data_IF_153098661754
#
_entry.id   IF_153098661754
#
_cell.length_a   1.000
_cell.length_b   1.000
_cell.length_c   1.000
_cell.angle_alpha   90.00
_cell.angle_beta   90.00
_cell.angle_gamma   90.00
#
_symmetry.space_group_name_H-M   'P 1'
#
loop_
_entity.id
_entity.type
_entity.pdbx_description
1 polymer ?
#
# COMPACT_ATOMS: atom_id res chain seq x y z
N UNK A 1 40.32 -21.52 -25.35
CA UNK A 1 40.08 -22.46 -24.80
C UNK A 1 40.49 -22.47 -22.78
N UNK A 2 41.95 -22.97 -22.67
CA UNK A 2 41.70 -22.92 -21.00
C UNK A 2 41.72 -21.91 -20.37
N UNK A 3 41.20 -20.35 -20.71
CA UNK A 3 40.39 -19.87 -19.78
C UNK A 3 39.19 -20.16 -19.43
N UNK A 4 38.60 -20.17 -21.01
CA UNK A 4 36.92 -20.29 -20.65
C UNK A 4 36.63 -21.68 -19.65
N UNK A 5 37.67 -22.83 -19.80
CA UNK A 5 37.14 -23.91 -19.13
C UNK A 5 37.99 -23.49 -17.33
N UNK A 6 39.05 -22.41 -17.53
CA UNK A 6 39.12 -22.22 -15.65
C UNK A 6 38.09 -21.39 -15.12
N UNK A 7 37.51 -20.52 -16.19
CA UNK A 7 36.40 -19.41 -15.91
C UNK A 7 34.99 -20.44 -15.14
N UNK A 8 34.34 -21.49 -15.59
CA UNK A 8 33.67 -22.52 -16.01
C UNK A 8 33.53 -23.60 -14.59
N UNK A 9 34.91 -24.24 -14.70
CA UNK A 9 35.37 -25.03 -13.29
C UNK A 9 35.28 -23.70 -11.73
N UNK A 10 35.85 -22.64 -11.99
CA UNK A 10 35.88 -21.64 -10.78
C UNK A 10 34.11 -21.29 -10.33
N UNK A 11 33.38 -21.13 -11.62
CA UNK A 11 31.73 -20.87 -11.72
C UNK A 11 31.09 -22.03 -10.89
N UNK A 12 31.64 -23.37 -11.35
CA UNK A 12 30.86 -24.85 -10.88
C UNK A 12 31.24 -24.57 -9.52
N UNK A 13 32.58 -24.81 -9.03
CA UNK A 13 33.23 -24.56 -7.71
C UNK A 13 32.40 -23.79 -7.00
N UNK A 14 32.20 -22.11 -6.99
CA UNK A 14 31.43 -21.61 -5.88
C UNK A 14 29.90 -21.89 -6.01
N UNK A 15 29.40 -22.67 -7.11
CA UNK A 15 28.31 -23.00 -6.97
C UNK A 15 27.93 -24.54 -6.28
N UNK A 16 28.51 -25.08 -6.10
CA UNK A 16 28.90 -26.29 -5.04
C UNK A 16 28.97 -25.90 -3.75
N UNK A 17 29.87 -25.13 -3.92
CA UNK A 17 30.49 -24.69 -2.52
C UNK A 17 28.93 -23.71 -1.93
N UNK A 18 28.34 -23.08 -2.41
CA UNK A 18 26.67 -22.11 -2.23
C UNK A 18 26.12 -22.69 -1.90
N UNK A 19 25.91 -24.02 -2.50
CA UNK A 19 24.74 -24.52 -2.83
C UNK A 19 23.82 -24.12 -3.12
N UNK A 20 23.84 -23.17 -4.85
CA UNK A 20 22.99 -22.71 -5.70
C UNK A 20 22.86 -23.20 -6.76
N UNK A 21 21.92 -23.31 -7.32
CA UNK A 21 21.40 -23.30 -8.93
C UNK A 21 22.42 -22.33 -9.73
N UNK A 22 22.31 -22.78 -11.23
CA UNK A 22 22.93 -21.99 -12.31
C UNK A 22 22.22 -20.78 -11.78
N UNK A 23 20.54 -21.02 -12.05
CA UNK A 23 20.12 -19.75 -12.21
C UNK A 23 20.55 -18.60 -11.06
N UNK A 24 20.50 -19.31 -9.77
CA UNK A 24 20.87 -18.32 -8.74
C UNK A 24 21.98 -17.98 -8.79
N UNK A 25 23.00 -18.06 -9.33
CA UNK A 25 24.87 -18.02 -9.34
C UNK A 25 24.60 -16.89 -10.48
N UNK A 26 23.89 -16.92 -12.17
CA UNK A 26 23.56 -15.83 -12.48
C UNK A 26 22.76 -14.34 -11.88
N UNK A 27 21.38 -14.79 -11.21
CA UNK A 27 20.90 -14.04 -10.26
C UNK A 27 21.94 -13.02 -9.70
N UNK A 28 22.57 -13.77 -8.77
CA UNK A 28 23.78 -12.91 -8.01
C UNK A 28 24.99 -12.45 -8.97
N UNK A 29 24.86 -12.69 -9.96
CA UNK A 29 25.44 -12.04 -11.06
C UNK A 29 24.96 -10.42 -11.74
N UNK A 30 23.45 -10.14 -11.29
CA UNK A 30 23.07 -9.24 -11.75
C UNK A 30 23.45 -8.03 -10.74
N UNK A 31 23.47 -6.80 -11.56
CA UNK A 31 24.46 -5.52 -10.89
C UNK A 31 22.58 -4.87 -10.12
N UNK A 32 21.78 -5.70 -10.16
CA UNK A 32 20.38 -4.89 -9.53
C UNK A 32 19.92 -6.40 -8.93
N UNK A 33 19.43 -5.61 -7.31
CA UNK A 33 19.04 -6.48 -6.44
C UNK A 33 17.25 -7.04 -6.96
N UNK A 34 17.21 -8.34 -6.18
CA UNK A 34 16.03 -9.08 -6.64
C UNK A 34 14.74 -8.49 -5.86
N UNK A 35 13.86 -8.66 -6.05
CA UNK A 35 12.57 -8.38 -5.31
C UNK A 35 12.61 -9.31 -3.79
N UNK A 36 12.73 -10.03 -4.17
CA UNK A 36 12.63 -11.02 -3.28
C UNK A 36 13.56 -11.48 -1.92
N UNK A 37 15.63 -10.99 -3.09
CA UNK A 37 16.26 -10.73 -1.93
C UNK A 37 16.06 -8.86 -0.78
N UNK A 38 15.82 -8.26 -1.40
CA UNK A 38 14.97 -7.07 -0.86
C UNK A 38 13.87 -7.33 0.17
N UNK A 39 12.97 -8.07 -0.04
CA UNK A 39 11.69 -8.62 1.18
C UNK A 39 12.43 -9.47 1.95
N UNK A 40 13.71 -10.45 2.20
CA UNK A 40 14.27 -11.27 2.98
C UNK A 40 15.21 -10.49 3.71
N UNK A 41 16.06 -9.09 3.53
CA UNK A 41 17.05 -8.55 3.84
C UNK A 41 16.78 -7.64 4.87
N UNK A 42 15.72 -6.98 4.32
CA UNK A 42 15.49 -5.79 4.83
C UNK A 42 14.16 -5.98 5.66
N UNK A 43 14.63 -5.13 7.19
CA UNK A 43 13.65 -5.11 8.30
C UNK A 43 12.22 -5.34 8.01
N UNK A 44 12.20 -6.86 8.61
CA UNK A 44 10.15 -7.25 8.32
C UNK A 44 9.56 -5.57 8.93
N UNK A 45 9.66 -5.14 9.49
CA UNK A 45 8.91 -4.06 9.97
C UNK A 45 9.13 -2.58 9.16
N UNK A 46 9.76 -2.74 8.45
CA UNK A 46 9.82 -1.33 7.67
C UNK A 46 9.04 -1.74 6.06
N UNK A 47 7.90 -1.05 5.67
CA UNK A 47 6.92 -1.28 5.03
C UNK A 47 7.46 -0.92 3.55
N UNK A 48 6.73 -1.42 2.44
CA UNK A 48 7.26 -1.33 1.22
C UNK A 48 6.42 -0.69 0.49
N UNK A 49 7.03 0.24 -0.68
CA UNK A 49 6.20 1.10 -1.46
C UNK A 49 6.58 0.33 -2.95
N UNK A 50 5.62 -0.48 -3.44
CA UNK A 50 6.30 -1.06 -4.75
C UNK A 50 5.51 -0.23 -5.87
N UNK A 51 6.31 0.22 -6.73
CA UNK A 51 6.41 0.52 -7.82
C UNK A 51 6.17 -0.22 -9.11
N UNK A 52 5.70 -0.98 -9.84
CA UNK A 52 4.93 -2.30 -10.92
C UNK A 52 4.76 -0.57 -12.05
N UNK A 53 6.60 -1.14 -12.93
CA UNK A 53 6.82 -0.12 -13.91
C UNK A 53 6.12 -1.50 -15.13
N UNK A 54 4.94 -0.83 -15.86
CA UNK A 54 5.23 -1.61 -16.90
C UNK A 54 4.57 -0.68 -18.40
N UNK A 55 5.31 -1.27 -19.07
CA UNK A 55 5.30 0.21 -20.21
C UNK A 55 4.02 0.55 -20.49
N UNK A 56 4.27 2.07 -21.09
CA UNK A 56 2.99 2.64 -21.56
C UNK A 56 3.13 3.54 -22.96
N UNK A 57 1.98 3.84 -24.01
CA UNK A 57 2.34 4.58 -24.70
C UNK A 57 2.22 6.12 -24.19
N UNK A 58 3.45 6.53 -25.15
CA UNK A 58 2.92 8.37 -25.16
C UNK A 58 2.11 8.73 -26.29
N UNK A 59 0.91 9.75 -25.54
CA UNK A 59 0.17 10.25 -26.70
C UNK A 59 0.09 10.64 -28.52
N UNK A 60 1.89 10.83 -28.86
CA UNK A 60 2.57 10.73 -30.27
C UNK A 60 1.73 9.44 -30.77
N UNK A 61 1.74 8.15 -30.14
CA UNK A 61 1.26 7.08 -30.74
C UNK A 61 2.47 6.88 -31.18
N UNK A 62 3.88 7.03 -31.30
CA UNK A 62 4.87 7.03 -31.87
C UNK A 62 6.25 6.52 -30.99
N UNK A 63 6.26 7.22 -30.21
CA UNK A 63 7.11 6.61 -29.02
C UNK A 63 6.58 5.92 -28.00
N UNK A 64 6.87 4.74 -27.52
CA UNK A 64 6.56 3.90 -26.12
C UNK A 64 7.76 5.17 -25.26
N UNK A 65 7.19 4.90 -23.67
CA UNK A 65 8.47 5.16 -22.81
C UNK A 65 9.48 4.17 -23.27
N UNK A 66 10.54 4.61 -23.02
CA UNK A 66 12.17 3.74 -22.98
C UNK A 66 12.46 2.57 -24.72
N UNK A 67 11.59 2.77 -25.38
CA UNK A 67 11.89 2.88 -26.90
C UNK A 67 11.69 1.23 -26.83
N UNK A 68 10.58 0.57 -26.42
CA UNK A 68 10.47 -1.04 -25.90
C UNK A 68 9.57 -1.22 -27.21
N UNK A 69 10.28 -2.34 -28.10
CA UNK A 69 9.74 -2.58 -29.77
C UNK A 69 8.40 -3.61 -29.06
N UNK A 70 8.12 -4.56 -28.08
CA UNK A 70 6.99 -5.19 -28.04
C UNK A 70 6.51 -5.17 -26.52
N UNK A 71 5.21 -5.11 -26.22
CA UNK A 71 4.90 -5.30 -24.68
C UNK A 71 4.40 -6.98 -24.64
N UNK A 72 4.95 -7.12 -23.41
CA UNK A 72 4.49 -8.45 -23.13
C UNK A 72 3.33 -8.81 -22.67
N UNK A 73 2.75 -9.79 -22.75
CA UNK A 73 1.76 -10.47 -21.84
C UNK A 73 1.62 -10.07 -20.77
N UNK A 74 0.34 -9.10 -19.90
CA UNK A 74 0.21 -8.24 -18.88
C UNK A 74 0.03 -9.49 -17.82
N UNK A 75 -0.31 -10.68 -18.01
CA UNK A 75 -0.66 -11.58 -16.89
C UNK A 75 1.38 -12.54 -16.91
N UNK A 76 1.65 -12.04 -17.61
CA UNK A 76 3.41 -13.27 -17.98
C UNK A 76 4.15 -12.32 -17.41
N UNK A 77 4.04 -10.85 -17.41
CA UNK A 77 3.94 -10.51 -16.62
C UNK A 77 4.50 -9.95 -15.03
N UNK A 78 2.91 -9.58 -14.80
CA UNK A 78 2.63 -9.07 -13.65
C UNK A 78 2.96 -10.20 -12.59
N UNK A 79 2.26 -11.65 -12.86
CA UNK A 79 1.93 -12.89 -12.10
C UNK A 79 3.10 -13.36 -11.45
N UNK A 80 4.25 -13.39 -11.48
CA UNK A 80 5.96 -13.91 -11.42
C UNK A 80 5.74 -12.45 -10.09
N UNK A 81 5.99 -11.53 -10.46
CA UNK A 81 5.89 -10.18 -9.40
C UNK A 81 4.83 -10.34 -8.19
N UNK A 82 3.75 -10.57 -8.14
CA UNK A 82 2.33 -11.13 -7.35
C UNK A 82 3.14 -12.92 -6.24
N UNK A 83 3.48 -13.35 -7.40
CA UNK A 83 3.87 -14.56 -6.45
C UNK A 83 4.90 -14.25 -5.78
N UNK A 84 6.04 -13.32 -5.93
CA UNK A 84 6.92 -13.11 -4.99
C UNK A 84 6.58 -12.45 -4.08
N UNK A 85 5.82 -11.32 -3.82
CA UNK A 85 5.48 -10.35 -3.23
C UNK A 85 4.61 -11.05 -2.24
N UNK A 86 3.42 -12.42 -2.71
CA UNK A 86 2.35 -13.24 -1.92
C UNK A 86 3.58 -14.38 -0.81
N UNK A 87 4.40 -15.09 -1.52
CA UNK A 87 5.31 -15.74 -1.22
C UNK A 87 6.39 -15.21 -0.06
N UNK A 88 6.67 -13.87 -0.69
CA UNK A 88 8.27 -13.59 0.45
C UNK A 88 7.75 -12.51 0.86
N UNK A 89 6.40 -11.60 1.35
CA UNK A 89 6.16 -10.65 1.65
C UNK A 89 5.96 -10.75 3.28
N UNK A 90 5.38 -11.90 3.78
CA UNK A 90 5.85 -11.88 5.26
C UNK A 90 4.35 -11.01 5.82
N UNK A 91 4.69 -10.77 6.83
CA UNK A 91 3.63 -9.95 8.02
C UNK A 91 4.25 -8.58 7.11
N UNK A 92 4.81 -8.05 6.32
CA UNK A 92 5.64 -6.91 6.05
C UNK A 92 4.10 -5.92 5.59
N UNK A 93 3.90 -4.80 6.02
CA UNK A 93 2.67 -3.70 5.18
C UNK A 93 4.06 -3.24 3.74
N UNK A 94 3.00 -3.50 2.81
CA UNK A 94 3.31 -4.07 1.71
C UNK A 94 1.92 -2.79 0.53
N UNK A 95 2.38 -1.71 0.00
CA UNK A 95 1.91 -1.01 -0.77
C UNK A 95 2.15 -1.52 -2.57
N UNK A 96 1.42 -1.73 -3.54
CA UNK A 96 1.38 -1.91 -4.82
C UNK A 96 0.83 -0.59 -5.57
N UNK A 97 1.66 0.12 -6.34
CA UNK A 97 1.38 1.44 -7.41
C UNK A 97 1.62 1.05 -8.80
N UNK A 98 1.29 1.74 -9.47
CA UNK A 98 2.01 1.59 -11.21
C UNK A 98 1.19 2.77 -11.95
N UNK A 99 1.99 3.65 -13.17
CA UNK A 99 1.46 4.49 -13.82
C UNK A 99 0.57 3.67 -14.53
N UNK A 100 0.30 2.48 -15.27
CA UNK A 100 -0.17 2.11 -15.73
C UNK A 100 -1.90 1.30 -14.80
N UNK A 101 -3.06 2.03 -15.65
CA UNK A 101 -4.38 1.46 -15.03
C UNK A 101 -4.68 -0.01 -15.08
N UNK A 102 -4.45 -0.25 -16.12
CA UNK A 102 -4.64 -1.95 -16.45
C UNK A 102 -3.84 -2.80 -15.66
N UNK A 103 -2.22 -2.50 -14.94
CA UNK A 103 -1.82 -3.30 -14.49
C UNK A 103 -1.97 -3.07 -12.93
N UNK A 104 -2.58 -2.07 -12.19
CA UNK A 104 -3.65 -1.32 -10.95
C UNK A 104 -4.69 -2.22 -11.17
N UNK A 105 -5.61 -2.40 -12.39
CA UNK A 105 -6.93 -3.13 -12.23
C UNK A 105 -6.07 -4.37 -12.27
N UNK A 106 -5.49 -5.28 -12.64
CA UNK A 106 -4.72 -6.41 -12.40
C UNK A 106 -4.38 -6.78 -11.28
N UNK A 107 -3.76 -6.10 -10.79
CA UNK A 107 -3.38 -6.28 -9.03
C UNK A 107 -4.20 -6.56 -8.38
N UNK A 108 -5.20 -5.41 -8.42
CA UNK A 108 -6.62 -5.63 -7.24
C UNK A 108 -7.37 -6.55 -7.38
N UNK A 109 -7.32 -6.99 -8.64
CA UNK A 109 -7.92 -8.41 -9.28
C UNK A 109 -7.73 -9.66 -8.81
N UNK A 110 -5.92 -9.79 -8.92
CA UNK A 110 -5.50 -11.30 -8.33
C UNK A 110 -5.20 -11.31 -7.21
N UNK A 111 -5.20 -10.02 -6.42
CA UNK A 111 -4.71 -10.43 -5.22
C UNK A 111 -5.39 -9.64 -3.87
N UNK A 112 -5.77 -9.63 -2.54
CA UNK A 112 -6.49 -8.69 -1.76
C UNK A 112 -5.54 -8.83 -0.55
N UNK A 113 -4.49 -8.85 -0.47
CA UNK A 113 -3.81 -8.60 0.49
C UNK A 113 -2.97 -7.45 0.69
N UNK A 114 -2.65 -6.75 -0.59
CA UNK A 114 -2.17 -5.60 -0.64
C UNK A 114 -2.71 -4.33 -0.91
N UNK A 115 -2.85 -3.27 -0.41
CA UNK A 115 -3.46 -1.82 -0.98
C UNK A 115 -2.73 -1.92 -2.30
N UNK A 116 -3.65 -1.61 -3.50
CA UNK A 116 -3.42 -0.91 -4.50
C UNK A 116 -3.66 0.99 -4.75
N UNK A 117 -2.59 1.70 -5.18
CA UNK A 117 -2.42 2.63 -5.11
C UNK A 117 -2.16 3.02 -7.02
N UNK A 118 -3.00 4.27 -7.27
CA UNK A 118 -2.53 4.49 -8.87
C UNK A 118 -1.96 5.39 -8.94
N UNK A 119 -0.68 5.89 -9.66
CA UNK A 119 0.00 6.63 -9.76
C UNK A 119 -0.19 7.77 -11.04
N UNK A 120 -0.49 9.07 -10.27
CA UNK A 120 -0.30 9.82 -11.14
C UNK A 120 0.29 11.42 -11.49
N UNK A 121 0.54 11.89 -12.48
CA UNK A 121 1.53 13.22 -13.21
C UNK A 121 0.70 14.25 -12.65
N UNK A 122 -0.52 13.87 -13.53
CA UNK A 122 -1.52 15.28 -13.87
C UNK A 122 -0.48 17.00 -13.88
N UNK A 123 -0.28 16.71 -15.51
CA UNK A 123 0.82 17.47 -15.94
C UNK A 123 0.27 19.03 -16.48
N UNK A 124 -1.01 19.26 -15.52
CA UNK A 124 -2.08 20.54 -15.29
C UNK A 124 -2.45 20.90 -17.64
N UNK A 125 -2.37 20.19 -18.60
CA UNK A 125 -2.29 21.06 -19.37
C UNK A 125 -1.13 20.64 -20.33
N UNK A 126 0.05 20.15 -20.05
CA UNK A 126 1.75 19.83 -20.06
C UNK A 126 2.04 18.57 -21.33
N UNK A 127 2.73 18.63 -21.93
CA UNK A 127 3.23 17.35 -22.57
C UNK A 127 4.51 17.36 -21.80
N UNK A 128 4.67 15.79 -21.90
CA UNK A 128 3.99 14.63 -22.43
C UNK A 128 3.19 13.67 -21.67
N UNK A 129 2.06 13.42 -22.09
CA UNK A 129 0.93 12.63 -21.47
C UNK A 129 1.48 11.14 -22.23
N UNK A 130 0.56 10.48 -21.80
CA UNK A 130 0.33 9.31 -21.74
C UNK A 130 -0.84 8.76 -22.75
N UNK A 131 -1.17 8.09 -23.77
CA UNK A 131 -2.21 8.10 -24.61
C UNK A 131 -3.52 7.85 -23.33
N UNK A 132 -3.19 6.78 -22.48
CA UNK A 132 -4.44 6.49 -22.00
C UNK A 132 -5.20 7.84 -20.81
N UNK A 133 -6.40 8.35 -21.29
CA UNK A 133 -7.10 9.08 -20.85
C UNK A 133 -7.33 9.30 -19.42
N UNK A 134 -7.30 7.93 -18.59
CA UNK A 134 -7.26 7.48 -17.27
C UNK A 134 -6.05 8.18 -16.59
N UNK A 135 -4.83 8.45 -17.26
CA UNK A 135 -4.17 9.15 -16.53
C UNK A 135 -3.51 10.06 -16.51
N UNK A 136 -4.82 11.46 -16.87
CA UNK A 136 -4.25 12.42 -17.56
C UNK A 136 -4.47 13.43 -16.78
N UNK A 137 -5.48 13.21 -15.06
CA UNK A 137 -5.74 14.17 -14.25
C UNK A 137 -5.75 13.48 -12.92
N UNK A 138 -5.74 14.11 -12.05
CA UNK A 138 -6.09 13.46 -10.65
C UNK A 138 -7.25 13.40 -10.31
N UNK A 139 -8.08 14.12 -10.84
CA UNK A 139 -9.69 13.76 -10.50
C UNK A 139 -10.09 12.28 -11.63
N UNK A 140 -9.71 11.98 -12.96
CA UNK A 140 -9.15 10.54 -13.56
C UNK A 140 -9.33 9.71 -12.63
N UNK A 141 -7.83 9.85 -12.16
CA UNK A 141 -7.02 8.94 -11.58
C UNK A 141 -8.23 8.36 -10.44
N UNK A 142 -8.42 9.55 -9.40
CA UNK A 142 -9.74 9.45 -8.14
C UNK A 142 -11.12 8.81 -8.75
N UNK A 143 -11.70 8.81 -10.35
CA UNK A 143 -12.44 8.19 -10.26
C UNK A 143 -12.26 6.49 -10.42
N UNK A 144 -10.85 6.58 -11.37
CA UNK A 144 -10.63 5.37 -11.65
C UNK A 144 -10.61 4.44 -10.15
N UNK A 145 -9.84 5.25 -9.73
CA UNK A 145 -9.56 4.06 -8.48
C UNK A 145 -10.75 3.86 -6.70
N UNK A 146 -12.16 4.96 -6.90
CA UNK A 146 -12.97 4.39 -6.96
C UNK A 146 -13.61 3.43 -7.65
N UNK A 147 -13.88 3.41 -8.99
CA UNK A 147 -14.42 2.26 -9.72
C UNK A 147 -13.93 0.82 -9.92
N UNK A 148 -12.55 0.84 -9.33
CA UNK A 148 -11.82 -0.12 -9.23
C UNK A 148 -11.59 -0.59 -7.69
N UNK A 149 -11.67 0.18 -7.04
CA UNK A 149 -11.60 0.13 -5.44
C UNK A 149 -10.25 -0.21 -4.60
N UNK A 150 -9.58 0.65 -5.34
CA UNK A 150 -8.02 0.92 -5.25
C UNK A 150 -8.37 1.69 -3.80
N UNK A 151 -7.03 1.50 -2.75
CA UNK A 151 -7.01 2.08 -1.21
C UNK A 151 -7.00 3.69 -1.82
N UNK A 152 -5.87 4.21 -2.40
CA UNK A 152 -5.50 5.60 -2.56
C UNK A 152 -5.12 5.83 -3.97
N UNK A 153 -4.60 7.30 -4.18
CA UNK A 153 -4.03 7.67 -5.55
C UNK A 153 -2.59 8.33 -4.74
N UNK A 154 -1.31 8.44 -5.71
CA UNK A 154 -0.08 9.16 -5.73
C UNK A 154 -0.03 9.71 -6.35
N UNK A 155 -0.18 11.11 -5.83
CA UNK A 155 0.46 12.16 -6.77
C UNK A 155 1.20 13.18 -7.12
N UNK A 156 1.81 13.68 -8.02
CA UNK A 156 2.78 14.13 -8.43
C UNK A 156 3.15 15.59 -7.57
N UNK A 157 3.31 16.01 -6.19
CA UNK A 157 3.68 17.21 -5.86
C UNK A 157 3.24 18.61 -6.76
N UNK A 158 4.03 18.36 -7.82
CA UNK A 158 3.69 19.86 -9.08
C UNK A 158 2.25 19.89 -9.22
N UNK A 159 1.35 18.75 -9.15
CA UNK A 159 -0.46 18.96 -9.56
C UNK A 159 -0.82 19.92 -8.28
N UNK A 160 -0.23 19.57 -6.91
CA UNK A 160 -1.22 19.77 -5.52
C UNK A 160 -0.25 21.33 -5.63
N UNK A 161 0.64 21.88 -6.18
CA UNK A 161 1.38 23.32 -5.80
C UNK A 161 0.80 24.55 -7.23
N UNK A 162 0.18 23.94 -7.68
CA UNK A 162 -0.55 25.12 -8.62
C UNK A 162 -1.36 25.91 -7.76
N UNK A 163 -1.02 27.35 -7.87
CA UNK A 163 -2.21 28.62 -6.82
C UNK A 163 -3.52 28.47 -7.42
N UNK A 164 -4.26 28.25 -5.82
CA UNK A 164 -5.79 28.10 -6.26
C UNK A 164 -6.08 26.90 -6.40
N UNK A 165 -4.81 25.70 -5.90
CA UNK A 165 -5.68 24.24 -5.91
C UNK A 165 -6.14 23.81 -5.38
N UNK A 166 -7.46 22.78 -5.41
CA UNK A 166 -8.20 22.67 -4.66
C UNK A 166 -8.38 20.62 -4.69
N UNK A 167 -7.56 20.02 -5.50
CA UNK A 167 -7.19 18.93 -5.20
C UNK A 167 -7.67 18.39 -4.39
N UNK A 168 -6.46 18.76 -3.61
CA UNK A 168 -6.15 17.57 -2.36
C UNK A 168 -7.32 17.74 -1.44
N UNK A 169 -8.17 18.94 -1.29
CA UNK A 169 -9.63 18.84 -0.80
C UNK A 169 -10.40 17.88 -1.28
N UNK A 170 -10.75 17.82 -2.64
CA UNK A 170 -11.14 16.42 -3.49
C UNK A 170 -11.20 15.38 -3.32
N UNK A 171 -10.04 15.03 -3.30
CA UNK A 171 -9.28 13.98 -3.08
C UNK A 171 -9.85 13.49 -1.87
N UNK A 172 -9.72 14.05 -0.55
CA UNK A 172 -10.05 13.53 0.96
C UNK A 172 -11.49 13.55 0.78
N UNK A 173 -12.28 14.65 0.26
CA UNK A 173 -13.56 14.64 0.32
C UNK A 173 -14.20 12.95 -0.73
N UNK A 174 -13.49 12.30 -1.64
CA UNK A 174 -13.44 11.41 -2.00
C UNK A 174 -13.12 9.58 -0.81
N UNK A 175 -12.50 10.14 0.07
CA UNK A 175 -12.59 9.17 0.94
C UNK A 175 -11.02 8.70 0.62
N UNK A 176 -9.96 9.52 -0.25
CA UNK A 176 -8.73 8.12 -0.84
C UNK A 176 -7.62 8.70 -0.12
N UNK A 177 -6.86 7.85 0.45
CA UNK A 177 -5.66 8.08 0.79
C UNK A 177 -4.70 8.70 -0.46
N UNK A 178 -4.12 9.81 0.36
CA UNK A 178 -3.26 10.53 -1.03
C UNK A 178 -1.65 10.27 -0.28
N UNK A 179 -0.72 9.80 -1.20
CA UNK A 179 0.68 9.82 -1.18
C UNK A 179 1.26 11.06 -2.32
N UNK A 180 1.85 11.50 -1.74
CA UNK A 180 2.52 12.71 -2.82
C UNK A 180 4.29 12.65 -3.12
N UNK A 181 4.18 12.46 -4.48
CA UNK A 181 5.70 12.23 -5.08
C UNK A 181 7.11 12.93 -5.91
N UNK A 182 7.51 13.19 -6.53
CA UNK A 182 8.05 14.30 -7.51
C UNK A 182 8.91 15.13 -6.87
N UNK A 183 9.47 15.59 -7.97
CA UNK A 183 10.68 16.75 -7.50
C UNK A 183 10.61 17.40 -6.36
N UNK A 184 9.54 18.21 -6.57
CA UNK A 184 9.12 19.41 -5.55
C UNK A 184 9.13 19.08 -4.35
N UNK A 185 8.69 17.36 -4.33
CA UNK A 185 8.82 16.97 -2.89
C UNK A 185 10.30 16.72 -2.21
N UNK A 186 11.46 17.11 -3.12
CA UNK A 186 12.64 17.58 -2.34
C UNK A 186 13.21 18.52 -1.70
N UNK A 187 11.98 19.47 -1.88
CA UNK A 187 12.21 20.68 -1.30
C UNK A 187 11.38 21.02 0.28
N UNK A 188 12.00 21.39 1.26
CA UNK A 188 11.89 21.37 2.84
C UNK A 188 10.74 22.37 3.07
N UNK A 189 10.37 23.31 2.47
CA UNK A 189 9.11 23.77 2.55
C UNK A 189 7.87 23.25 1.96
N UNK A 190 7.99 22.69 0.42
CA UNK A 190 7.17 21.89 0.22
C UNK A 190 6.76 20.90 1.11
N UNK A 191 7.49 19.98 1.57
CA UNK A 191 7.23 18.76 2.50
C UNK A 191 6.40 19.74 3.43
N UNK A 192 6.91 20.70 4.29
CA UNK A 192 5.91 20.54 5.42
C UNK A 192 4.47 21.68 4.98
N UNK A 193 4.68 22.36 3.65
CA UNK A 193 3.30 22.68 3.47
C UNK A 193 2.44 21.20 3.36
N UNK A 194 2.83 20.02 2.77
CA UNK A 194 2.20 18.86 2.35
C UNK A 194 2.04 17.93 3.46
N UNK A 195 2.35 18.29 4.45
CA UNK A 195 2.24 17.52 6.15
C UNK A 195 1.26 18.26 6.65
N UNK A 196 0.95 19.80 6.50
CA UNK A 196 -0.02 21.07 6.92
C UNK A 196 -1.05 20.41 6.25
N UNK A 197 -0.53 20.36 5.50
CA UNK A 197 -2.32 20.00 4.64
C UNK A 197 -2.50 18.43 4.90
N UNK A 198 -1.57 17.68 5.67
CA UNK A 198 -2.18 16.28 6.07
C UNK A 198 -2.16 14.94 4.68
N UNK A 199 -1.26 15.56 3.78
CA UNK A 199 -1.22 13.88 3.31
C UNK A 199 -0.59 12.80 4.03
N UNK A 200 -1.18 11.40 3.09
CA UNK A 200 -1.02 10.50 3.97
C UNK A 200 0.39 9.83 4.37
N UNK A 201 1.37 10.34 3.00
CA UNK A 201 2.87 9.94 2.53
C UNK A 201 3.58 11.04 1.78
N UNK A 202 4.61 11.21 2.11
CA UNK A 202 5.13 11.94 0.61
C UNK A 202 6.66 11.37 0.94
N UNK A 203 6.97 10.81 -0.87
CA UNK A 203 8.15 10.27 -1.60
C UNK A 203 9.29 10.88 -1.39
N UNK A 204 10.40 11.45 -1.48
CA UNK A 204 11.25 12.45 -1.27
C UNK A 204 12.79 11.55 -1.10
N UNK A 205 13.64 11.99 -1.69
CA UNK A 205 14.65 11.58 -1.75
C UNK A 205 16.09 11.70 -0.44
N UNK A 206 15.87 12.70 0.27
CA UNK A 206 16.21 13.47 0.82
C UNK A 206 16.48 12.52 2.57
N UNK A 207 16.84 10.87 2.59
CA UNK A 207 16.58 10.40 3.38
C UNK A 207 17.87 10.13 4.53
N UNK A 208 17.57 10.80 5.81
CA UNK A 208 18.73 10.43 6.63
C UNK A 208 19.48 11.75 6.97
N UNK A 209 19.24 12.85 6.49
CA UNK A 209 19.33 14.40 6.91
C UNK A 209 19.44 14.95 8.20
N UNK A 210 18.50 14.10 8.74
CA UNK A 210 17.41 14.81 10.20
C UNK A 210 17.43 12.76 10.81
N UNK A 211 18.19 12.76 11.87
CA UNK A 211 17.98 11.63 12.68
C UNK A 211 16.66 11.48 12.89
N UNK A 212 15.72 11.11 12.49
CA UNK A 212 14.18 10.58 12.99
C UNK A 212 13.94 9.19 12.56
N UNK A 213 13.09 8.86 13.54
CA UNK A 213 12.78 7.45 13.47
C UNK A 213 11.89 7.28 12.70
N UNK A 214 11.73 6.00 11.59
CA UNK A 214 10.76 5.83 10.77
C UNK A 214 9.22 5.21 11.46
N UNK A 215 8.69 6.16 10.84
CA UNK A 215 7.07 5.49 11.67
C UNK A 215 6.64 4.46 11.82
N UNK A 216 7.02 3.36 11.03
CA UNK A 216 6.74 2.21 11.17
C UNK A 216 7.44 1.43 12.16
N UNK A 217 9.00 1.90 12.70
CA UNK A 217 9.36 1.84 13.94
C UNK A 217 8.91 1.94 15.07
N UNK A 218 8.39 3.74 14.79
CA UNK A 218 7.79 4.64 16.19
C UNK A 218 6.14 3.54 16.67
N UNK A 219 5.58 3.42 15.51
CA UNK A 219 4.68 2.70 15.71
C UNK A 219 4.82 1.36 16.10
N UNK A 220 5.86 0.41 16.10
CA UNK A 220 6.15 -0.82 16.18
C UNK A 220 6.56 -0.94 17.49
N UNK A 221 7.89 0.34 17.93
CA UNK A 221 8.28 0.42 19.45
C UNK A 221 6.74 1.03 19.72
N UNK A 222 5.88 1.68 20.04
CA UNK A 222 4.83 1.66 20.51
C UNK A 222 3.45 0.91 21.14
N UNK A 223 3.90 -0.06 19.69
CA UNK A 223 2.78 -1.27 19.90
C UNK A 223 3.20 -2.41 20.76
N UNK A 224 4.61 -2.67 20.71
CA UNK A 224 5.68 -3.25 21.44
C UNK A 224 5.51 -2.80 23.33
N UNK A 225 5.56 -1.84 23.48
CA UNK A 225 5.36 -1.08 24.83
C UNK A 225 4.16 -1.20 25.54
N UNK A 226 2.88 -0.78 24.12
CA UNK A 226 1.47 -1.41 24.83
C UNK A 226 0.99 -2.73 25.34
N UNK A 227 1.69 -3.64 24.47
CA UNK A 227 1.70 -4.89 24.89
C UNK A 227 2.96 -5.13 26.05
N UNK A 228 3.66 -4.66 26.27
CA UNK A 228 4.54 -5.02 27.53
C UNK A 228 3.92 -4.33 28.56
N UNK A 229 3.24 -3.52 28.57
CA UNK A 229 2.47 -2.77 29.33
C UNK A 229 0.55 -3.66 30.02
N UNK A 230 0.35 -4.33 29.06
CA UNK A 230 -0.87 -5.26 28.93
C UNK A 230 -0.29 -6.59 29.94
N UNK A 231 1.23 -6.47 29.18
CA UNK A 231 1.39 -7.97 30.32
C UNK A 231 1.79 -7.79 31.37
N UNK A 232 2.59 -6.46 31.70
CA UNK A 232 2.22 -5.99 33.47
C UNK A 232 1.23 -6.02 34.57
N UNK A 233 0.21 -5.99 33.63
CA UNK A 233 -0.85 -5.32 34.28
C UNK A 233 -1.66 -6.81 35.12
N UNK A 234 -1.41 -7.92 33.74
CA UNK A 234 -1.65 -9.30 34.13
C UNK A 234 -0.82 -10.12 35.08
N UNK A 235 0.32 -9.90 34.97
CA UNK A 235 0.76 -10.23 36.13
C UNK A 235 2.18 -9.54 36.80
N UNK A 236 1.41 -8.94 37.82
CA UNK A 236 2.42 -8.02 38.74
C UNK A 236 3.04 -8.79 39.61
N UNK A 237 4.40 -9.19 39.00
CA UNK A 237 5.21 -9.65 40.11
C UNK A 237 6.70 -10.62 39.44
N UNK A 238 6.80 -10.81 38.00
CA UNK A 238 7.28 -11.91 37.07
C UNK A 238 8.16 -10.01 36.69
N UNK A 239 9.24 -10.20 37.37
CA UNK A 239 10.34 -9.04 36.28
C UNK A 239 10.66 -9.88 35.26
N UNK A 240 10.72 -8.93 34.44
CA UNK A 240 11.85 -9.56 32.76
C UNK A 240 12.77 -9.77 33.00
N UNK A 241 13.47 -11.28 33.31
CA UNK A 241 14.56 -11.40 33.27
C UNK A 241 15.23 -10.59 31.93
N UNK A 242 16.39 -10.16 32.62
CA UNK A 242 17.34 -9.52 31.38
C UNK A 242 17.53 -11.01 30.27
N UNK A 243 16.40 -10.55 29.26
CA UNK A 243 17.14 -11.46 27.29
C UNK A 243 15.97 -11.14 26.29
N UNK A 244 15.41 -9.88 27.01
CA UNK A 244 14.07 -9.61 25.43
C UNK A 244 15.06 -8.43 24.73
N UNK A 245 16.39 -8.79 24.39
CA UNK A 245 17.69 -9.05 22.98
C UNK A 245 16.85 -9.80 22.06
N UNK A 246 15.69 -8.88 20.96
CA UNK A 246 15.26 -9.30 20.04
C UNK A 246 15.62 -10.58 19.28
N UNK A 247 14.84 -11.86 19.91
CA UNK A 247 14.67 -12.99 19.39
C UNK A 247 13.41 -13.33 18.65
N UNK A 248 13.23 -13.76 17.70
CA UNK A 248 11.92 -13.94 16.86
C UNK A 248 11.32 -15.17 18.08
N UNK A 249 11.90 -15.75 18.80
CA UNK A 249 11.41 -16.86 19.01
C UNK A 249 10.59 -16.19 20.53
N UNK A 250 10.87 -15.37 20.92
CA UNK A 250 10.49 -14.86 21.73
C UNK A 250 8.81 -14.19 21.41
N UNK A 251 8.38 -13.83 20.30
CA UNK A 251 7.61 -13.32 19.88
C UNK A 251 6.36 -14.56 19.46
N UNK A 252 6.79 -15.40 18.90
CA UNK A 252 6.08 -16.60 18.64
C UNK A 252 5.37 -17.28 19.61
N UNK A 253 6.25 -17.33 20.83
CA UNK A 253 5.54 -17.62 21.83
C UNK A 253 4.37 -16.30 23.16
N UNK A 254 4.53 -15.24 22.86
CA UNK A 254 3.39 -13.78 22.52
C UNK A 254 2.50 -14.24 21.91
N UNK A 255 2.58 -14.10 20.54
CA UNK A 255 1.42 -14.30 19.62
C UNK A 255 0.60 -15.40 19.81
N UNK A 256 1.40 -16.63 20.20
CA UNK A 256 0.33 -18.27 20.60
C UNK A 256 -0.37 -17.48 21.61
N UNK A 257 0.00 -16.86 22.46
CA UNK A 257 -0.67 -16.55 23.34
C UNK A 257 -1.78 -15.24 23.52
N UNK A 258 -1.98 -15.04 22.25
CA UNK A 258 -2.99 -13.75 21.73
C UNK A 258 -4.25 -14.37 21.70
N UNK A 259 -3.73 -15.68 20.62
CA UNK A 259 -4.38 -16.19 19.93
C UNK A 259 -5.12 -17.42 20.62
N UNK A 260 -4.78 -17.56 21.63
CA UNK A 260 -5.06 -18.51 23.16
C UNK A 260 -6.29 -17.70 23.54
N UNK A 261 -6.23 -16.70 24.19
CA UNK A 261 -6.94 -16.02 24.16
C UNK A 261 -7.94 -15.33 23.56
N UNK A 262 -7.63 -14.93 22.23
CA UNK A 262 -9.62 -14.96 21.78
C UNK A 262 -10.02 -16.09 21.45
N UNK A 263 -9.49 -17.20 21.81
CA UNK A 263 -10.70 -18.09 21.50
C UNK A 263 -11.34 -18.33 22.82
N UNK A 264 -10.70 -18.33 24.18
CA UNK A 264 -11.39 -18.24 25.03
C UNK A 264 -12.44 -17.04 25.35
N UNK A 265 -12.28 -15.71 24.72
CA UNK A 265 -13.17 -14.81 24.63
C UNK A 265 -14.44 -15.32 24.18
N UNK A 266 -13.94 -15.90 22.37
CA UNK A 266 -14.65 -16.53 21.32
C UNK A 266 -15.69 -17.40 22.45
N UNK A 267 -15.46 -17.95 23.17
CA UNK A 267 -16.19 -18.91 24.14
C UNK A 267 -16.76 -18.53 24.99
N UNK A 268 -16.46 -17.51 25.88
CA UNK A 268 -17.64 -16.71 26.82
C UNK A 268 -18.37 -16.17 26.00
N UNK A 269 -18.19 -15.31 24.68
CA UNK A 269 -19.30 -14.76 24.44
C UNK A 269 -20.39 -15.95 23.86
N UNK A 270 -20.07 -17.39 23.32
CA UNK A 270 -21.27 -18.06 23.02
C UNK A 270 -21.85 -18.72 24.09
N UNK A 271 -21.53 -18.99 25.60
CA UNK A 271 -22.38 -18.74 26.79
C UNK A 271 -23.38 -17.89 27.33
N UNK A 272 -23.51 -16.81 26.22
CA UNK A 272 -24.23 -15.57 26.69
C UNK A 272 -25.42 -15.13 25.93
N UNK A 273 -25.56 -16.03 25.03
CA UNK A 273 -26.69 -15.84 23.50
C UNK A 273 -28.56 -15.86 24.40
N UNK A 274 -29.11 -14.79 24.45
CA UNK A 274 -30.56 -14.53 24.73
C UNK A 274 -31.07 -14.22 23.43
N UNK A 275 -31.70 -14.50 22.35
CA UNK A 275 -32.27 -13.48 21.58
C UNK A 275 -32.46 -11.91 21.06
N UNK A 276 -32.30 -12.36 19.83
CA UNK A 276 -32.04 -11.33 18.96
C UNK A 276 -33.17 -11.45 17.65
N UNK A 277 -34.21 -11.20 17.33
CA UNK A 277 -35.35 -11.27 16.54
C UNK A 277 -34.59 -10.40 15.15
N UNK A 278 -34.35 -10.87 14.31
CA UNK A 278 -34.32 -10.43 12.35
C UNK A 278 -35.23 -9.42 12.61
N UNK A 279 -35.41 -8.15 12.13
CA UNK A 279 -36.55 -7.33 11.07
C UNK A 279 -36.73 -7.58 9.57
N UNK A 280 -37.92 -8.22 9.41
CA UNK A 280 -38.35 -8.32 8.17
C UNK A 280 -38.75 -6.42 7.42
N UNK A 281 -38.07 -6.07 5.88
CA UNK A 281 -38.30 -5.06 5.48
C UNK A 281 -39.51 -5.71 4.04
N UNK A 282 -41.13 -4.66 4.42
CA UNK A 282 -42.21 -4.74 3.45
C UNK A 282 -41.50 -3.19 2.71
N UNK A 283 -41.89 -3.44 1.45
CA UNK A 283 -42.00 -2.56 0.44
C UNK A 283 -43.14 -1.90 -0.57
N UNK A 284 -44.15 -1.20 0.12
CA UNK A 284 -44.96 -0.32 -0.98
C UNK A 284 -44.78 0.32 -1.69
N UNK A 285 -44.84 0.05 -3.15
CA UNK A 285 -45.13 1.24 -4.63
C UNK A 285 -46.66 1.94 -4.48
N UNK A 286 -46.23 3.01 -4.29
CA UNK A 286 -47.20 3.82 -5.10
C UNK A 286 -47.11 4.59 -6.41
N UNK A 287 -47.84 4.69 -7.20
CA UNK A 287 -48.06 5.00 -8.57
C UNK A 287 -48.91 6.33 -8.80
N UNK A 288 -48.54 7.45 -9.63
CA UNK A 288 -49.19 8.21 -10.19
C UNK A 288 -48.54 9.28 -10.98
N UNK A 289 -48.10 9.19 -12.32
CA UNK A 289 -49.10 10.48 -13.15
C UNK A 289 -47.88 12.25 -13.05
N UNK A 290 -47.72 12.64 -13.90
CA UNK A 290 -47.45 13.61 -14.56
C UNK A 290 -47.07 15.18 -14.45
N UNK A 291 -45.54 15.81 -14.81
CA UNK A 291 -45.75 16.80 -15.39
C UNK A 291 -44.51 18.18 -14.94
N UNK A 292 -43.75 18.52 -15.69
CA UNK A 292 -42.71 20.09 -15.85
C UNK A 292 -42.25 20.31 -14.20
N UNK A 293 -40.79 20.51 -15.05
CA UNK A 293 -40.25 21.79 -14.92
C UNK A 293 -40.00 21.81 -13.11
N UNK A 294 -38.89 21.57 -12.57
CA UNK A 294 -38.01 22.29 -11.49
C UNK A 294 -37.16 21.83 -10.75
N UNK A 295 -35.72 22.55 -10.53
CA UNK A 295 -34.68 21.69 -9.63
C UNK A 295 -35.52 21.21 -8.36
N UNK A 296 -35.17 19.94 -8.17
CA UNK A 296 -35.17 19.77 -6.73
C UNK A 296 -34.11 18.79 -6.00
N UNK A 297 -33.79 19.49 -5.25
CA UNK A 297 -32.58 18.31 -4.72
C UNK A 297 -32.97 17.19 -3.37
N UNK A 298 -32.77 16.59 -3.55
CA UNK A 298 -32.81 15.29 -2.85
C UNK A 298 -32.11 15.54 -1.91
N UNK A 299 -33.06 15.54 -0.19
CA UNK A 299 -32.53 15.45 0.51
C UNK A 299 -33.18 13.68 1.18
N UNK A 300 -32.33 12.99 2.08
CA UNK A 300 -32.55 12.07 2.59
C UNK A 300 -32.52 12.36 3.99
N UNK A 301 -33.06 11.93 4.75
CA UNK A 301 -33.03 12.42 6.36
C UNK A 301 -32.87 10.72 6.96
N UNK A 302 -31.99 10.11 7.20
CA UNK A 302 -31.66 9.09 7.90
C UNK A 302 -31.82 9.22 9.80
N UNK A 303 -32.78 9.21 10.51
CA UNK A 303 -32.40 9.17 12.09
C UNK A 303 -31.96 8.07 12.18
N UNK A 304 -31.04 8.00 13.23
CA UNK A 304 -30.22 6.68 13.56
C UNK A 304 -29.95 6.61 15.13
N UNK A 305 -30.62 6.07 15.72
CA UNK A 305 -30.27 6.01 17.46
C UNK A 305 -28.98 6.51 18.10
N UNK A 306 -28.78 7.64 19.04
CA UNK A 306 -27.82 8.32 19.51
C UNK A 306 -26.75 7.18 19.82
N UNK A 307 -25.82 7.32 19.16
CA UNK A 307 -24.74 6.95 19.79
C UNK A 307 -23.47 7.33 19.35
N UNK A 308 -22.44 8.75 19.10
CA UNK A 308 -21.62 9.14 18.15
C UNK A 308 -20.55 8.31 18.37
N UNK A 309 -20.62 7.63 17.36
CA UNK A 309 -18.79 6.38 16.74
C UNK A 309 -18.15 7.38 16.20
N UNK A 310 -17.50 8.20 17.07
CA UNK A 310 -16.19 8.94 16.98
C UNK A 310 -14.71 7.81 16.15
N UNK A 311 -14.54 8.78 14.69
CA UNK A 311 -13.32 7.39 14.30
C UNK A 311 -12.63 7.94 15.21
N UNK A 312 -12.09 6.90 15.77
CA UNK A 312 -10.40 7.04 16.22
C UNK A 312 -9.49 5.83 15.61
N UNK A 313 -8.94 6.44 15.04
CA UNK A 313 -7.50 4.91 14.50
C UNK A 313 -7.70 4.69 13.18
N UNK A 314 -7.44 5.10 12.42
CA UNK A 314 -6.58 4.91 11.32
C UNK A 314 -5.71 6.40 10.95
N UNK A 315 -5.36 6.52 12.21
CA UNK A 315 -4.08 6.76 11.45
C UNK A 315 -2.63 6.38 11.80
N UNK A 316 -2.23 6.37 10.30
CA UNK A 316 -1.03 5.59 10.09
C UNK A 316 -0.19 6.40 9.13
N UNK A 317 0.52 7.59 9.92
CA UNK A 317 1.35 8.18 8.86
C UNK A 317 2.23 7.61 8.14
N UNK A 318 2.23 7.70 6.43
CA UNK A 318 3.20 6.37 5.97
C UNK A 318 4.47 7.83 5.60
N UNK A 319 5.39 7.12 6.05
CA UNK A 319 6.91 7.95 5.28
C UNK A 319 7.60 6.96 4.34
#
# INVERSE_FOLDING_TARGET
MLNTILALNTMMYQMLLKNITYSEYIDKLSPFPLLRDALREIDPNLGFYVEIKYPIYLYDNKSKEEGIESFFERNSFLDPILKVLHEEGGSRRIVIASFDPDTCIMARLKQNRYPVFFLVEDLGGSQPYFSDTRTHSVTSAVALAKSEKFLGVSINAAALMRKEDKLLEYVFAQQMICFVWGPDANNVEVRQDLKDRHVHAICHDEIGKNHRTSIYRAEHEDRIQKLATLYQSISPGLSPSHSLKGSAASLSTLESLEDSRSQLSLKAEKSNSSSYLLPTVTVTRDSATQSSSFHSTMQTDVTLNGQNATIQDYRTDFY
#
